data_IF_291180939070
#
_entry.id   IF_291180939070
#
_cell.length_a   1.000
_cell.length_b   1.000
_cell.length_c   1.000
_cell.angle_alpha   90.00
_cell.angle_beta   90.00
_cell.angle_gamma   90.00
#
_symmetry.space_group_name_H-M   'P 1'
#
loop_
_entity.id
_entity.type
_entity.pdbx_description
1 polymer ?
#
# COMPACT_ATOMS: atom_id res chain seq x y z
N UNK A 1 26.80 0.77 -5.33
CA UNK A 1 26.31 0.68 -6.92
C UNK A 1 26.59 1.82 -7.79
N UNK A 2 27.55 0.89 -9.23
CA UNK A 2 27.74 1.94 -10.31
C UNK A 2 26.51 2.87 -10.57
N UNK A 3 26.71 4.13 -10.40
CA UNK A 3 25.66 5.47 -11.37
C UNK A 3 24.83 4.78 -12.36
N UNK A 4 25.36 4.47 -13.07
CA UNK A 4 24.47 3.55 -14.54
C UNK A 4 23.31 2.64 -14.16
N UNK A 5 23.81 2.48 -13.10
CA UNK A 5 23.12 0.55 -12.45
C UNK A 5 21.94 1.29 -11.71
N UNK A 6 22.05 2.63 -10.89
CA UNK A 6 21.37 2.94 -10.47
C UNK A 6 20.36 3.90 -11.40
N UNK A 7 20.84 4.61 -12.42
CA UNK A 7 19.89 5.05 -13.49
C UNK A 7 19.48 4.77 -14.20
N UNK A 8 19.11 3.19 -14.33
CA UNK A 8 18.40 2.14 -15.05
C UNK A 8 17.90 1.92 -14.50
N UNK A 9 17.86 1.57 -12.93
CA UNK A 9 16.94 0.96 -12.05
C UNK A 9 15.59 2.03 -11.98
N UNK A 10 15.96 3.36 -11.71
CA UNK A 10 15.15 4.50 -11.89
C UNK A 10 14.46 5.15 -12.86
N UNK A 11 15.17 4.40 -13.99
CA UNK A 11 13.98 4.61 -15.00
C UNK A 11 13.52 3.90 -16.12
N UNK A 12 13.48 2.83 -15.37
CA UNK A 12 12.72 1.07 -15.69
C UNK A 12 10.94 1.62 -14.66
N UNK A 13 10.29 1.50 -15.98
CA UNK A 13 8.92 1.69 -15.60
C UNK A 13 8.18 0.43 -16.02
N UNK A 14 8.53 -0.39 -16.76
CA UNK A 14 8.08 -1.99 -16.87
C UNK A 14 7.92 -2.64 -15.78
N UNK A 15 8.56 -2.29 -14.77
CA UNK A 15 8.39 -2.88 -13.50
C UNK A 15 7.68 -2.55 -12.82
N UNK A 16 6.91 -1.55 -12.64
CA UNK A 16 6.29 -0.43 -12.34
C UNK A 16 4.52 -1.16 -12.79
N UNK A 17 4.52 -1.76 -13.79
CA UNK A 17 3.36 -2.25 -14.60
C UNK A 17 3.00 -3.79 -14.11
N UNK A 18 4.69 -4.44 -14.19
CA UNK A 18 4.41 -5.64 -14.09
C UNK A 18 3.72 -6.37 -12.42
N UNK A 19 3.98 -5.17 -11.61
CA UNK A 19 3.77 -4.98 -10.10
C UNK A 19 1.97 -5.01 -10.25
N UNK A 20 1.55 -4.30 -11.00
CA UNK A 20 0.05 -4.20 -10.94
C UNK A 20 -0.62 -5.00 -11.26
N UNK A 21 0.03 -5.91 -12.64
CA UNK A 21 -0.49 -7.15 -13.55
C UNK A 21 -0.56 -8.20 -12.60
N UNK A 22 0.83 -8.48 -11.71
CA UNK A 22 1.09 -9.51 -10.81
C UNK A 22 0.27 -9.28 -9.92
N UNK A 23 -0.15 -8.75 -9.23
CA UNK A 23 -1.01 -7.98 -8.20
C UNK A 23 -2.04 -9.06 -7.67
N UNK A 24 -2.72 -9.79 -8.33
CA UNK A 24 -3.56 -10.95 -8.36
C UNK A 24 -2.87 -12.38 -7.97
N UNK A 25 -1.52 -12.65 -8.44
CA UNK A 25 -0.94 -13.62 -8.54
C UNK A 25 -0.06 -13.68 -6.99
N UNK A 26 0.37 -12.57 -6.10
CA UNK A 26 0.60 -12.37 -5.22
C UNK A 26 -0.05 -13.72 -3.93
N UNK A 27 1.31 -14.00 -3.29
CA UNK A 27 0.74 -15.58 -2.63
C UNK A 27 -0.56 -15.22 -1.38
N UNK A 28 -1.51 -15.60 -1.21
CA UNK A 28 -2.41 -15.20 -0.53
C UNK A 28 -2.03 -15.02 1.28
N UNK A 29 -0.47 -15.85 1.59
CA UNK A 29 -0.11 -15.68 2.65
C UNK A 29 0.40 -14.48 2.90
N UNK A 30 0.60 -13.75 1.89
CA UNK A 30 0.84 -12.05 1.86
C UNK A 30 -0.66 -11.31 2.51
N UNK A 31 -0.71 -10.90 3.17
CA UNK A 31 -1.41 -9.99 3.47
C UNK A 31 -0.80 -8.24 2.89
N UNK A 32 -2.08 -7.43 2.12
CA UNK A 32 -1.92 -6.08 1.86
C UNK A 32 -2.62 -5.31 2.56
N UNK A 33 -2.07 -4.42 3.37
CA UNK A 33 -3.03 -3.28 3.64
C UNK A 33 -2.97 -1.54 2.53
N UNK A 34 -3.95 -1.42 1.88
CA UNK A 34 -3.61 -0.16 0.96
C UNK A 34 -4.18 1.31 1.88
N UNK A 35 -2.81 2.32 1.84
CA UNK A 35 -3.36 3.46 2.59
C UNK A 35 -3.29 4.48 1.03
N UNK A 36 -4.81 5.00 1.92
CA UNK A 36 -4.94 5.76 0.10
C UNK A 36 -4.88 7.12 0.98
N UNK A 37 -4.93 7.71 -0.55
CA UNK A 37 -5.71 9.30 -0.03
C UNK A 37 -7.47 9.39 0.10
N UNK A 38 -7.73 10.35 0.60
CA UNK A 38 -8.94 10.73 0.08
C UNK A 38 -9.17 11.95 -0.70
N UNK A 39 -8.31 13.00 -0.44
CA UNK A 39 -8.47 13.94 -1.06
C UNK A 39 -7.15 14.16 -2.57
N UNK A 40 -8.06 13.39 -3.44
CA UNK A 40 -7.64 13.24 -5.10
C UNK A 40 -7.84 14.06 -6.43
N UNK A 41 -6.82 14.35 -7.30
CA UNK A 41 -7.32 15.38 -8.24
C UNK A 41 -8.21 14.23 -9.14
N UNK A 42 -8.79 15.51 -10.21
CA UNK A 42 -9.62 14.71 -10.87
C UNK A 42 -8.92 13.66 -11.97
N UNK A 43 -9.54 12.44 -12.04
CA UNK A 43 -8.64 11.26 -12.94
C UNK A 43 -7.92 10.31 -11.88
N UNK A 44 -7.60 9.99 -10.93
CA UNK A 44 -7.05 9.18 -10.02
C UNK A 44 -7.85 8.62 -9.18
N UNK A 45 -9.37 8.79 -9.65
CA UNK A 45 -10.35 7.56 -9.23
C UNK A 45 -9.84 6.26 -9.92
N UNK A 46 -10.08 6.72 -11.06
CA UNK A 46 -9.42 5.29 -12.14
C UNK A 46 -8.47 4.41 -12.02
N UNK A 47 -7.23 4.96 -11.34
CA UNK A 47 -6.32 4.49 -10.65
C UNK A 47 -6.51 3.30 -9.92
N UNK A 48 -7.40 4.16 -8.68
CA UNK A 48 -7.81 3.33 -7.58
C UNK A 48 -8.39 1.63 -8.31
N UNK A 49 -8.68 2.05 -8.80
CA UNK A 49 -9.74 0.64 -9.36
C UNK A 49 -8.70 -0.29 -10.37
N UNK A 50 -7.71 -0.11 -11.26
CA UNK A 50 -7.30 -0.49 -11.62
C UNK A 50 -5.37 -0.74 -11.02
N UNK A 51 -5.79 -0.99 -9.77
CA UNK A 51 -4.25 -0.90 -8.89
C UNK A 51 -5.11 -1.63 -7.25
N UNK A 52 -5.27 -0.97 -6.09
CA UNK A 52 -5.33 -1.41 -5.56
C UNK A 52 -6.55 -2.23 -4.60
N UNK A 53 -7.30 -2.39 -5.80
CA UNK A 53 -8.63 -2.91 -5.26
C UNK A 53 -8.40 -4.15 -6.57
N UNK A 54 -7.36 -4.26 -7.03
CA UNK A 54 -7.45 -5.43 -8.23
C UNK A 54 -6.89 -7.04 -7.22
N UNK A 55 -6.63 -6.71 -5.84
CA UNK A 55 -6.68 -8.10 -5.06
C UNK A 55 -7.81 -8.79 -4.00
N UNK A 56 -8.51 -9.71 -4.46
CA UNK A 56 -9.91 -9.93 -4.35
C UNK A 56 -9.73 -10.49 -2.45
N UNK A 57 -8.45 -11.21 -1.87
CA UNK A 57 -8.84 -11.91 -0.40
C UNK A 57 -7.53 -11.71 0.19
N UNK A 58 -7.48 -11.49 1.48
CA UNK A 58 -6.69 -11.07 2.45
C UNK A 58 -5.79 -9.30 2.21
N UNK A 59 -6.19 -8.89 1.82
CA UNK A 59 -6.17 -7.16 1.73
C UNK A 59 -7.25 -6.66 2.22
N UNK A 60 -6.86 -5.34 2.84
CA UNK A 60 -8.05 -4.43 3.07
C UNK A 60 -7.02 -2.83 2.53
N UNK A 61 -8.32 -1.80 1.77
CA UNK A 61 -8.45 -0.99 1.77
C UNK A 61 -9.06 0.29 2.29
N UNK A 62 -8.22 1.50 3.21
CA UNK A 62 -8.34 2.59 4.03
C UNK A 62 -8.18 3.99 2.99
N UNK A 63 -9.16 4.36 3.21
CA UNK A 63 -9.41 5.84 2.69
C UNK A 63 -9.05 6.96 3.46
N UNK A 64 -8.09 7.42 3.89
CA UNK A 64 -7.64 8.72 4.77
C UNK A 64 -8.33 10.23 3.93
N UNK A 65 -9.55 10.09 4.33
CA UNK A 65 -10.83 11.24 3.59
C UNK A 65 -10.13 12.79 4.04
N UNK A 66 -9.18 12.76 4.92
CA UNK A 66 -8.86 14.19 5.31
C UNK A 66 -7.43 14.96 4.45
N UNK A 67 -6.55 13.77 3.81
CA UNK A 67 -5.36 13.62 3.47
C UNK A 67 -5.21 13.69 2.38
N UNK A 68 -4.53 14.01 1.37
CA UNK A 68 -3.73 14.22 0.01
C UNK A 68 -2.48 12.95 -0.72
N UNK A 69 -1.96 12.74 -1.24
CA UNK A 69 -0.87 12.18 -1.41
C UNK A 69 0.02 12.21 -0.32
N UNK A 70 0.44 12.87 0.48
CA UNK A 70 1.08 12.96 1.53
C UNK A 70 0.72 12.40 3.06
N UNK A 71 0.01 11.60 3.22
CA UNK A 71 -0.72 11.29 4.25
C UNK A 71 0.39 10.98 5.61
N UNK A 72 1.41 10.70 5.50
CA UNK A 72 2.34 10.55 6.54
C UNK A 72 2.53 12.43 6.71
N UNK A 73 2.39 13.06 6.13
CA UNK A 73 3.17 14.19 6.71
C UNK A 73 1.60 15.23 6.92
N UNK A 74 0.48 14.94 6.58
CA UNK A 74 -0.64 15.68 6.67
C UNK A 74 -1.90 14.94 8.21
N UNK A 75 -1.73 13.64 8.01
CA UNK A 75 -2.42 13.03 9.13
C UNK A 75 -1.18 11.87 10.15
N UNK A 76 -0.07 12.34 10.08
CA UNK A 76 0.76 11.17 10.72
C UNK A 76 0.32 10.54 11.97
N UNK A 77 -0.58 10.83 12.67
CA UNK A 77 -1.57 10.46 13.98
C UNK A 77 -2.01 9.62 13.82
N UNK A 78 -3.13 10.00 12.90
CA UNK A 78 -4.79 8.86 12.78
C UNK A 78 -3.64 7.38 11.78
N UNK A 79 -2.20 7.76 10.87
CA UNK A 79 -1.73 6.93 9.96
C UNK A 79 -1.17 6.14 11.19
N UNK A 80 -0.44 6.44 12.43
CA UNK A 80 0.23 5.50 13.36
C UNK A 80 -0.89 4.56 13.59
N UNK A 81 -2.04 5.42 14.19
CA UNK A 81 -2.70 4.60 15.06
C UNK A 81 -3.37 3.76 14.52
N UNK A 82 -3.96 3.64 12.73
CA UNK A 82 -4.23 2.54 11.94
C UNK A 82 -3.60 1.04 11.66
N UNK A 83 -1.44 2.46 11.65
CA UNK A 83 -0.77 1.16 11.59
C UNK A 83 -0.70 0.12 12.55
N UNK A 84 -0.57 0.98 13.71
CA UNK A 84 -0.36 0.39 15.00
C UNK A 84 -1.83 -0.93 15.08
N UNK A 85 -2.81 -0.17 14.85
CA UNK A 85 -4.20 -1.10 15.14
C UNK A 85 -4.24 -2.52 14.61
N UNK A 86 -3.58 -2.40 12.78
CA UNK A 86 -3.61 -3.23 11.88
C UNK A 86 -2.65 -4.35 12.34
N UNK A 87 -1.24 -3.83 12.93
CA UNK A 87 -0.20 -4.65 13.51
C UNK A 87 -0.84 -5.68 14.51
N UNK A 88 -1.31 -4.81 15.70
CA UNK A 88 -2.02 -5.32 17.32
C UNK A 88 -2.98 -6.46 16.53
N UNK A 89 -4.13 -6.06 16.31
CA UNK A 89 -4.59 -7.06 15.57
C UNK A 89 -4.19 -8.30 14.93
N UNK A 90 -3.05 -8.07 14.35
CA UNK A 90 -3.14 -9.64 13.65
C UNK A 90 -1.70 -10.66 14.54
N UNK A 91 -0.80 -9.33 15.87
CA UNK A 91 0.12 -9.66 16.29
C UNK A 91 0.51 -9.84 17.35
N UNK A 92 -0.75 -8.97 17.86
CA UNK A 92 -0.28 -8.50 19.36
C UNK A 92 -0.89 -9.59 19.72
N UNK A 93 -1.30 -10.17 19.58
CA UNK A 93 -1.90 -11.33 20.51
C UNK A 93 -0.65 -12.46 20.66
N UNK A 94 0.20 -12.14 20.77
CA UNK A 94 1.71 -13.59 20.84
C UNK A 94 1.38 -13.42 23.03
N UNK A 95 0.22 -14.15 23.29
CA UNK A 95 0.73 -15.25 24.49
C UNK A 95 0.03 -16.12 24.08
N UNK A 96 1.06 -17.09 24.04
CA UNK A 96 1.94 -18.35 25.05
C UNK A 96 3.12 -19.17 24.37
N UNK A 97 4.23 -18.84 25.07
CA UNK A 97 5.40 -19.59 25.36
C UNK A 97 5.04 -21.07 25.19
N UNK A 98 6.26 -21.58 23.97
CA UNK A 98 6.58 -22.50 24.04
C UNK A 98 8.07 -22.87 23.83
#
# INVERSE_FOLDING_TARGET
MPGVQEAMTYTDMLTMYETWDLMDTLDERVEIRWILAGKVGKGEQWFRETTSWRRPVNCSNVVFTQASHLIVMEAPEELGKDISAFVDCKYGSVSTRL
#
